data_IF_826380343077
#
_entry.id   IF_826380343077
#
_cell.length_a   1.000
_cell.length_b   1.000
_cell.length_c   1.000
_cell.angle_alpha   90.00
_cell.angle_beta   90.00
_cell.angle_gamma   90.00
#
_symmetry.space_group_name_H-M   'P 1'
#
loop_
_entity.id
_entity.type
_entity.pdbx_description
1 polymer ?
#
# COMPACT_ATOMS: atom_id res chain seq x y z
N UNK A 1 -22.86 14.61 0.79
CA UNK A 1 -22.97 15.03 -0.36
C UNK A 1 -21.46 14.50 -0.75
N UNK A 2 -21.73 14.57 -2.31
CA UNK A 2 -20.57 13.61 -2.89
C UNK A 2 -19.69 14.90 -3.10
N UNK A 3 -19.21 15.80 -2.93
CA UNK A 3 -18.03 17.06 -3.08
C UNK A 3 -18.00 17.11 -2.07
N UNK A 4 -18.51 17.08 -0.31
CA UNK A 4 -17.14 16.51 0.49
C UNK A 4 -16.83 15.58 0.55
N UNK A 5 -17.04 14.13 -0.10
CA UNK A 5 -16.02 13.00 -0.38
C UNK A 5 -14.97 13.61 -1.11
N UNK A 6 -15.18 14.02 -2.30
CA UNK A 6 -14.23 13.98 -3.22
C UNK A 6 -13.18 14.88 -2.54
N UNK A 7 -13.44 15.98 -2.05
CA UNK A 7 -12.52 17.10 -1.57
C UNK A 7 -12.11 16.88 -0.46
N UNK A 8 -12.43 15.53 0.48
CA UNK A 8 -11.86 15.52 1.63
C UNK A 8 -10.61 13.92 0.63
N UNK A 9 -10.73 13.46 0.12
CA UNK A 9 -10.36 12.69 -0.88
C UNK A 9 -8.89 12.86 -1.75
N UNK A 10 -9.23 13.87 -2.17
CA UNK A 10 -8.31 15.05 -2.91
C UNK A 10 -7.30 15.50 -1.95
N UNK A 11 -7.97 16.18 -1.11
CA UNK A 11 -6.60 16.86 -0.12
C UNK A 11 -6.03 16.09 0.98
N UNK A 12 -6.88 14.94 0.97
CA UNK A 12 -5.42 13.75 1.74
C UNK A 12 -4.51 13.18 0.72
N UNK A 13 -4.90 12.92 -0.36
CA UNK A 13 -4.03 12.39 -1.32
C UNK A 13 -3.35 13.40 -2.44
N UNK A 14 -3.37 14.75 -2.47
CA UNK A 14 -2.36 15.99 -3.18
C UNK A 14 -2.11 16.82 -1.64
N UNK A 15 -3.12 16.84 -0.63
CA UNK A 15 -1.93 17.73 0.39
C UNK A 15 -1.65 16.85 1.26
N UNK A 16 -2.00 15.89 2.15
CA UNK A 16 -1.60 15.07 3.27
C UNK A 16 -0.38 14.47 3.12
N UNK A 17 -0.65 13.55 2.00
CA UNK A 17 0.21 12.24 1.62
C UNK A 17 1.52 12.94 0.88
N UNK A 18 1.79 14.02 0.09
CA UNK A 18 2.71 14.63 -0.21
C UNK A 18 3.70 15.41 1.06
N UNK A 19 2.52 16.38 1.93
CA UNK A 19 3.08 16.81 2.90
C UNK A 19 3.91 16.16 3.75
N UNK A 20 3.32 14.71 4.32
CA UNK A 20 4.02 14.21 5.35
C UNK A 20 5.54 13.41 4.69
N UNK A 21 5.11 13.60 3.42
CA UNK A 21 6.55 12.57 2.54
C UNK A 21 7.61 13.94 2.58
N UNK A 22 7.33 15.26 2.48
CA UNK A 22 7.90 16.50 2.39
C UNK A 22 8.03 16.67 4.12
N UNK A 23 7.53 16.64 5.29
CA UNK A 23 8.23 16.83 6.48
C UNK A 23 9.15 15.60 6.83
N UNK A 24 8.87 14.27 6.14
CA UNK A 24 10.01 13.36 6.44
C UNK A 24 11.44 13.73 5.89
N UNK A 25 11.38 14.48 4.63
CA UNK A 25 12.55 14.47 3.54
C UNK A 25 13.33 15.71 4.51
N UNK A 26 12.37 16.85 4.94
CA UNK A 26 13.04 17.99 5.07
C UNK A 26 14.16 17.20 6.58
N UNK A 27 12.83 16.52 7.81
CA UNK A 27 13.41 16.03 8.79
C UNK A 27 14.71 15.00 8.81
N UNK A 28 14.60 14.50 7.86
CA UNK A 28 15.95 13.47 7.08
C UNK A 28 16.93 14.58 6.83
N UNK A 29 17.07 15.60 6.18
CA UNK A 29 17.86 16.57 6.06
C UNK A 29 18.77 17.28 7.14
N UNK A 30 17.92 17.46 8.16
CA UNK A 30 17.97 18.02 9.50
C UNK A 30 19.37 17.80 10.11
N UNK A 31 18.55 16.09 9.72
CA UNK A 31 19.66 15.09 10.68
C UNK A 31 21.04 14.59 9.93
N UNK A 32 21.23 14.95 8.69
CA UNK A 32 22.08 14.99 7.59
C UNK A 32 23.09 15.86 7.92
N UNK A 33 24.71 15.67 7.54
CA UNK A 33 25.65 16.36 8.06
C UNK A 33 25.67 16.89 5.96
N UNK A 34 25.80 16.79 5.42
CA UNK A 34 25.71 17.34 4.18
C UNK A 34 24.64 18.17 3.73
N UNK A 35 24.99 19.54 3.76
CA UNK A 35 24.25 20.24 2.92
C UNK A 35 23.94 20.23 1.63
N UNK A 36 22.85 19.71 1.41
CA UNK A 36 22.16 19.32 -0.13
C UNK A 36 21.27 20.07 -0.31
N UNK A 37 20.87 20.72 -1.61
CA UNK A 37 19.66 21.86 -1.53
C UNK A 37 18.14 20.83 -1.44
N UNK A 38 17.13 21.33 -0.68
CA UNK A 38 15.76 21.29 -0.08
C UNK A 38 15.57 20.20 -1.78
N UNK A 39 15.57 20.61 -3.21
CA UNK A 39 14.79 20.15 -4.26
C UNK A 39 15.80 18.60 -4.24
N UNK A 40 17.14 18.59 -4.35
CA UNK A 40 17.92 17.41 -4.86
C UNK A 40 17.12 16.34 -3.46
N UNK A 41 17.73 16.53 -2.01
CA UNK A 41 17.23 15.72 -1.43
C UNK A 41 16.09 14.94 -1.60
N UNK A 42 14.75 16.34 -2.11
CA UNK A 42 13.64 15.71 -2.21
C UNK A 42 13.32 14.30 -3.48
N UNK A 43 14.49 14.95 -4.73
CA UNK A 43 14.53 14.01 -5.86
C UNK A 43 15.14 12.58 -5.43
N UNK A 44 16.37 12.59 -4.39
CA UNK A 44 16.78 11.41 -3.93
C UNK A 44 16.27 10.70 -3.00
N UNK A 45 15.43 11.25 -2.16
CA UNK A 45 14.34 10.68 -1.35
C UNK A 45 13.48 9.72 -2.07
N UNK A 46 12.87 10.41 -3.09
CA UNK A 46 12.09 9.57 -4.23
C UNK A 46 12.11 8.64 -4.53
N UNK A 47 13.19 7.91 -4.57
CA UNK A 47 13.61 6.31 -4.91
C UNK A 47 13.28 5.52 -3.69
N UNK A 48 12.88 5.89 -2.30
CA UNK A 48 12.23 5.46 -1.16
C UNK A 48 10.80 4.99 -1.98
N UNK A 49 9.93 5.95 -2.53
CA UNK A 49 8.88 5.66 -2.84
C UNK A 49 8.40 4.43 -4.01
N UNK A 50 9.34 4.57 -4.68
CA UNK A 50 9.10 3.25 -5.66
C UNK A 50 9.18 1.87 -5.01
N UNK A 51 9.70 1.13 -4.25
CA UNK A 51 9.80 -0.16 -3.99
C UNK A 51 7.90 -0.26 -2.64
N UNK A 52 8.16 0.92 -2.23
CA UNK A 52 6.52 1.39 -1.04
C UNK A 52 5.26 1.29 -1.77
N UNK A 53 5.51 1.97 -3.21
CA UNK A 53 4.38 2.29 -3.72
C UNK A 53 4.22 0.86 -4.65
N UNK A 54 4.84 0.51 -5.32
CA UNK A 54 5.19 -1.07 -6.41
C UNK A 54 4.34 -1.97 -5.18
N UNK A 55 4.68 -1.96 -3.79
CA UNK A 55 4.22 -3.39 -3.40
C UNK A 55 2.77 -2.99 -2.57
N UNK A 56 2.49 -1.67 -2.38
CA UNK A 56 1.19 -1.42 -2.25
C UNK A 56 0.31 -1.83 -2.88
N UNK A 57 0.61 -1.38 -4.26
CA UNK A 57 -0.12 -1.59 -5.47
C UNK A 57 -0.54 -2.89 -5.65
N UNK A 58 0.57 -3.94 -5.38
CA UNK A 58 0.39 -5.26 -5.65
C UNK A 58 -0.66 -5.66 -4.42
N UNK A 59 -0.30 -5.24 -3.41
CA UNK A 59 -1.50 -5.40 -2.13
C UNK A 59 -2.94 -5.41 -2.65
N UNK A 60 -3.13 -4.19 -2.79
CA UNK A 60 -4.01 -3.56 -3.24
C UNK A 60 -4.77 -4.16 -4.61
N UNK A 61 -4.61 -5.09 -5.44
CA UNK A 61 -4.54 -6.08 -6.45
C UNK A 61 -4.77 -7.35 -5.82
N UNK A 62 -3.63 -7.34 -5.15
CA UNK A 62 -4.43 -8.96 -4.20
C UNK A 62 -5.80 -8.97 -3.65
N UNK A 63 -6.39 -7.75 -2.67
CA UNK A 63 -7.09 -7.96 -2.12
C UNK A 63 -7.96 -7.75 -2.79
N UNK A 64 -8.47 -7.02 -3.99
CA UNK A 64 -9.79 -7.01 -5.00
C UNK A 64 -9.66 -8.57 -5.90
N UNK A 65 -8.68 -9.00 -5.91
CA UNK A 65 -8.31 -10.24 -6.85
C UNK A 65 -9.02 -11.64 -6.29
N UNK A 66 -8.64 -11.53 -5.29
CA UNK A 66 -9.43 -12.66 -4.40
C UNK A 66 -10.48 -13.04 -3.78
N UNK A 67 -11.06 -11.87 -3.66
CA UNK A 67 -12.54 -11.58 -3.23
C UNK A 67 -13.09 -11.81 -4.40
N UNK A 68 -13.03 -11.53 -5.64
CA UNK A 68 -13.51 -11.95 -6.89
C UNK A 68 -12.83 -13.18 -7.71
N UNK A 69 -12.10 -13.95 -7.34
CA UNK A 69 -11.97 -15.32 -7.40
C UNK A 69 -13.16 -16.35 -6.36
N UNK A 70 -13.31 -15.78 -5.25
CA UNK A 70 -14.26 -16.59 -4.72
C UNK A 70 -15.63 -16.59 -5.59
N UNK A 71 -15.89 -16.03 -6.77
CA UNK A 71 -17.12 -16.30 -7.47
C UNK A 71 -16.87 -16.75 -8.98
N UNK A 72 -15.38 -16.96 -9.20
CA UNK A 72 -15.23 -17.85 -10.39
C UNK A 72 -15.98 -19.00 -10.62
N UNK A 73 -15.49 -19.96 -9.18
CA UNK A 73 -15.91 -21.21 -9.56
C UNK A 73 -17.79 -21.51 -9.42
N UNK A 74 -18.28 -20.48 -8.25
CA UNK A 74 -19.70 -20.33 -8.62
C UNK A 74 -20.23 -19.77 -9.95
N UNK A 75 -19.79 -18.87 -10.31
CA UNK A 75 -20.21 -18.42 -11.73
C UNK A 75 -19.88 -19.47 -12.71
N UNK A 76 -18.94 -19.79 -13.05
CA UNK A 76 -18.99 -21.52 -13.95
C UNK A 76 -20.02 -22.35 -13.41
N UNK A 77 -20.10 -22.92 -12.06
CA UNK A 77 -21.05 -23.78 -11.92
C UNK A 77 -22.35 -23.43 -12.23
N UNK A 78 -23.02 -22.04 -12.09
CA UNK A 78 -24.38 -21.72 -12.20
C UNK A 78 -24.13 -20.63 -13.47
N UNK A 79 -24.01 -20.40 -14.38
CA UNK A 79 -23.75 -19.18 -15.51
C UNK A 79 -24.97 -18.23 -15.40
N UNK A 80 -26.17 -18.77 -15.27
CA UNK A 80 -27.24 -18.16 -15.82
C UNK A 80 -28.22 -17.82 -14.06
N UNK A 81 -28.32 -18.59 -13.12
CA UNK A 81 -28.19 -18.44 -11.62
C UNK A 81 -29.60 -19.14 -11.76
N UNK A 82 -29.86 -20.74 -12.42
CA UNK A 82 -30.88 -21.40 -12.32
C UNK A 82 -30.84 -22.26 -11.95
N UNK A 83 -29.69 -22.18 -10.87
CA UNK A 83 -29.35 -23.59 -9.41
C UNK A 83 -28.60 -24.39 -10.67
N UNK A 84 -28.20 -24.42 -11.34
CA UNK A 84 -26.95 -25.42 -12.43
C UNK A 84 -25.70 -26.06 -11.18
N UNK A 85 -25.15 -26.61 -11.15
CA UNK A 85 -24.36 -27.30 -10.79
C UNK A 85 -23.27 -27.83 -11.21
N UNK A 86 -22.83 -27.31 -12.79
CA UNK A 86 -22.00 -27.74 -13.25
C UNK A 86 -20.65 -28.37 -13.11
N UNK A 87 -20.25 -27.94 -11.56
CA UNK A 87 -19.17 -28.16 -11.00
C UNK A 87 -18.98 -29.18 -9.88
N UNK A 88 -20.02 -28.81 -9.39
CA UNK A 88 -20.60 -29.35 -7.75
C UNK A 88 -20.17 -28.63 -6.60
N UNK A 89 -20.18 -27.34 -7.21
CA UNK A 89 -19.68 -26.12 -6.49
C UNK A 89 -20.78 -24.94 -6.49
N UNK A 90 -21.88 -25.19 -6.23
CA UNK A 90 -23.20 -23.93 -6.54
C UNK A 90 -23.16 -23.68 -4.72
N UNK A 91 -22.67 -23.37 -3.93
CA UNK A 91 -22.33 -22.84 -2.75
C UNK A 91 -22.57 -21.39 -3.16
N UNK A 92 -23.36 -20.49 -2.40
CA UNK A 92 -23.08 -19.39 -2.60
C UNK A 92 -22.15 -18.59 -2.41
N UNK A 93 -20.50 -17.82 -3.18
CA UNK A 93 -19.76 -17.33 -2.76
C UNK A 93 -20.26 -16.16 -1.62
N UNK A 94 -19.22 -16.49 -0.79
CA UNK A 94 -19.32 -16.03 1.09
C UNK A 94 -19.37 -14.24 0.54
N UNK A 95 -19.97 -13.44 0.31
CA UNK A 95 -19.56 -11.90 0.17
C UNK A 95 -18.45 -11.26 0.54
N UNK A 96 -17.65 -10.96 0.26
CA UNK A 96 -16.78 -10.32 0.69
C UNK A 96 -15.89 -10.80 1.81
N UNK A 97 -15.95 -11.90 1.54
CA UNK A 97 -15.02 -12.65 2.53
C UNK A 97 -13.87 -12.55 1.90
N UNK A 98 -12.82 -11.94 2.69
CA UNK A 98 -11.33 -12.06 2.79
C UNK A 98 -10.59 -13.50 2.88
N UNK A 99 -10.07 -14.32 2.07
CA UNK A 99 -9.80 -15.44 2.55
C UNK A 99 -7.99 -15.04 3.27
N UNK A 100 -8.21 -16.06 4.60
CA UNK A 100 -6.55 -16.03 5.05
C UNK A 100 -5.82 -16.01 4.96
N UNK A 101 -5.50 -16.89 3.21
CA UNK A 101 -4.46 -16.85 2.29
C UNK A 101 -4.29 -15.27 1.72
N UNK A 102 -5.10 -14.67 1.74
CA UNK A 102 -5.36 -13.37 0.93
C UNK A 102 -5.04 -12.51 1.67
N UNK A 103 -5.06 -12.57 2.76
CA UNK A 103 -4.63 -11.43 3.65
C UNK A 103 -3.50 -11.80 4.52
N UNK A 104 -2.73 -13.21 4.70
CA UNK A 104 -1.70 -13.27 4.51
C UNK A 104 -0.32 -12.90 3.87
N UNK A 105 -0.94 -12.93 2.49
CA UNK A 105 -0.13 -12.83 1.54
C UNK A 105 -0.01 -10.95 1.33
N UNK A 106 -0.91 -10.61 1.40
CA UNK A 106 -1.16 -8.93 2.07
C UNK A 106 0.05 -8.46 3.01
N UNK A 107 0.25 -8.91 3.67
CA UNK A 107 1.02 -8.79 5.32
C UNK A 107 2.35 -8.89 4.46
N UNK A 108 2.61 -10.45 4.29
CA UNK A 108 4.11 -10.70 3.27
C UNK A 108 4.60 -9.14 2.21
N UNK A 109 3.45 -9.36 1.71
CA UNK A 109 4.10 -8.63 0.10
C UNK A 109 4.26 -6.60 0.73
N UNK A 110 3.64 -6.06 1.76
CA UNK A 110 3.67 -4.66 2.55
C UNK A 110 5.38 -4.65 3.16
N UNK A 111 5.80 -6.06 3.90
CA UNK A 111 6.45 -6.57 4.78
C UNK A 111 7.91 -5.75 3.93
N UNK A 112 7.57 -6.82 3.16
CA UNK A 112 8.93 -7.11 1.76
C UNK A 112 8.87 -5.34 1.35
N UNK A 113 7.59 -4.68 0.98
CA UNK A 113 7.90 -3.11 0.69
C UNK A 113 8.69 -2.54 1.33
N UNK A 114 7.95 -2.66 3.12
CA UNK A 114 8.74 -2.20 4.07
C UNK A 114 9.96 -2.07 4.51
N UNK A 115 10.45 -3.15 3.99
CA UNK A 115 12.18 -3.73 3.91
C UNK A 115 12.86 -3.20 3.16
N UNK A 116 12.55 -3.42 1.95
CA UNK A 116 13.26 -3.07 0.76
C UNK A 116 13.54 -1.28 0.69
N UNK A 117 12.31 -0.85 1.20
CA UNK A 117 12.12 1.21 1.31
C UNK A 117 12.99 1.44 2.33
N UNK A 118 12.97 0.65 3.69
CA UNK A 118 13.74 1.04 4.35
C UNK A 118 15.36 0.89 4.48
N UNK A 119 15.78 0.04 3.48
CA UNK A 119 17.07 -0.82 2.45
C UNK A 119 17.87 0.60 1.94
N UNK A 120 16.36 1.04 1.16
CA UNK A 120 16.98 2.14 0.32
C UNK A 120 17.03 3.50 0.71
N UNK A 121 16.12 3.79 1.74
CA UNK A 121 16.32 4.81 2.81
C UNK A 121 17.71 4.94 3.28
N UNK A 122 18.21 3.95 4.19
CA UNK A 122 19.66 3.68 4.71
C UNK A 122 20.68 3.91 3.37
N UNK A 123 20.36 3.39 2.39
CA UNK A 123 21.43 3.51 1.22
C UNK A 123 22.16 4.62 0.91
N UNK A 124 20.68 5.84 0.98
CA UNK A 124 20.71 6.96 0.18
C UNK A 124 21.35 8.18 1.47
N UNK A 125 20.92 7.94 2.97
CA UNK A 125 21.13 8.70 3.68
C UNK A 125 22.99 8.07 4.16
N UNK A 126 23.34 9.52 4.56
CA UNK A 126 24.57 9.52 5.59
C UNK A 126 24.85 8.50 6.30
N UNK A 127 24.09 8.40 7.35
CA UNK A 127 23.15 8.03 8.41
C UNK A 127 22.35 7.16 8.94
N UNK A 128 21.77 6.30 9.66
CA UNK A 128 20.87 5.54 10.23
C UNK A 128 20.34 6.39 10.65
N UNK A 129 20.87 7.79 11.46
CA UNK A 129 19.85 8.81 11.79
C UNK A 129 18.88 9.54 11.19
N UNK A 130 19.57 9.98 9.86
CA UNK A 130 19.12 10.56 8.65
C UNK A 130 17.64 9.59 8.28
N UNK A 131 17.98 8.45 7.94
CA UNK A 131 17.18 7.41 7.30
C UNK A 131 16.26 7.44 8.26
N UNK A 132 16.03 7.34 9.24
CA UNK A 132 14.85 7.20 10.53
C UNK A 132 13.63 8.07 9.78
N UNK A 133 13.68 8.83 9.81
CA UNK A 133 12.05 9.77 9.25
C UNK A 133 11.41 9.41 8.09
N UNK A 134 12.40 8.58 7.05
CA UNK A 134 11.86 8.30 5.73
C UNK A 134 11.22 6.41 6.19
N UNK A 135 12.35 6.06 7.33
CA UNK A 135 11.54 4.67 7.42
C UNK A 135 10.40 5.00 7.99
N UNK A 136 10.17 5.65 9.24
CA UNK A 136 8.75 6.17 10.04
C UNK A 136 7.37 6.27 8.50
N UNK A 137 8.04 7.26 8.15
CA UNK A 137 7.13 7.48 7.01
C UNK A 137 6.69 6.26 6.20
N UNK A 138 7.49 5.54 5.73
CA UNK A 138 7.16 4.35 4.72
C UNK A 138 6.66 3.18 5.74
N UNK A 139 6.86 3.17 6.99
CA UNK A 139 5.78 2.14 8.21
C UNK A 139 4.88 2.66 8.54
N UNK A 140 4.28 4.23 8.81
CA UNK A 140 3.09 4.44 8.79
C UNK A 140 2.17 4.43 8.19
N UNK A 141 2.97 4.56 6.33
CA UNK A 141 2.62 4.41 4.73
C UNK A 141 2.06 3.17 4.91
N UNK A 142 2.63 2.10 5.38
CA UNK A 142 2.68 0.57 5.30
C UNK A 142 1.27 0.25 6.69
N UNK A 143 1.27 0.86 7.52
CA UNK A 143 0.22 0.21 8.04
C UNK A 143 -1.08 1.33 8.25
N UNK A 144 -1.03 2.41 7.64
CA UNK A 144 -2.28 2.86 6.71
C UNK A 144 -2.98 1.74 5.86
N UNK A 145 -2.31 1.55 4.92
CA UNK A 145 -2.21 0.45 3.77
C UNK A 145 -3.04 -1.38 4.39
N UNK A 146 -1.90 -1.77 5.25
CA UNK A 146 -2.66 -2.32 6.25
C UNK A 146 -3.87 -2.47 7.09
N UNK A 147 -4.39 -1.66 7.08
CA UNK A 147 -5.68 -0.99 7.99
C UNK A 147 -6.62 -0.99 6.50
N UNK A 148 -6.48 -0.49 5.99
CA UNK A 148 -7.13 -0.36 4.85
C UNK A 148 -7.65 -1.07 3.90
N UNK A 149 -6.97 -2.28 3.90
CA UNK A 149 -6.95 -3.60 2.86
C UNK A 149 -7.58 -4.74 3.82
N UNK A 150 -6.98 -4.91 5.12
CA UNK A 150 -7.16 -6.19 6.42
C UNK A 150 -7.76 -5.67 7.01
N UNK A 151 -7.95 -4.60 7.67
CA UNK A 151 -8.62 -4.23 8.98
C UNK A 151 -7.99 -4.46 9.79
#
# INVERSE_FOLDING_TARGET
>A
SWFVFSGTFLFAALGILPGLYIAATWSSMRLGKIRSSFRQSLAQHGQVLVPLGLMAWIVFTISFAFVKFAYVLPAISDPFGWGWNLVGISKPAGVGAANYFSLILQVIVLTVGLFWSSRVAIRISESIRQAIPMISFAGLFSLIILWLLVG
#
